data_IF_847318975145
#
_entry.id   IF_847318975145
#
_cell.length_a   1.000
_cell.length_b   1.000
_cell.length_c   1.000
_cell.angle_alpha   90.00
_cell.angle_beta   90.00
_cell.angle_gamma   90.00
#
_symmetry.space_group_name_H-M   'P 1'
#
loop_
_entity.id
_entity.type
_entity.pdbx_description
1 polymer ?
#
# COMPACT_ATOMS: atom_id res chain seq x y z
N UNK A 1 -24.23 29.39 -16.58
CA UNK A 1 -22.49 29.85 -16.30
C UNK A 1 -22.62 30.27 -18.14
N UNK A 2 -21.92 31.28 -18.45
CA UNK A 2 -21.60 31.52 -19.53
C UNK A 2 -20.98 30.29 -20.39
N UNK A 3 -20.84 30.30 -21.75
CA UNK A 3 -19.90 29.75 -22.36
C UNK A 3 -18.33 30.04 -22.08
N UNK A 4 -18.10 31.33 -21.79
CA UNK A 4 -17.11 32.03 -21.63
C UNK A 4 -15.93 31.05 -19.96
N UNK A 5 -17.70 31.12 -19.28
CA UNK A 5 -16.86 30.75 -17.68
C UNK A 5 -16.38 29.04 -17.82
N UNK A 6 -17.43 28.53 -19.40
CA UNK A 6 -17.11 26.93 -19.37
C UNK A 6 -15.89 26.80 -20.05
N UNK A 7 -15.20 27.34 -20.71
CA UNK A 7 -13.89 27.75 -21.95
C UNK A 7 -13.13 28.21 -20.93
N UNK A 8 -12.89 28.82 -20.03
CA UNK A 8 -11.99 29.06 -18.97
C UNK A 8 -11.70 27.73 -18.28
N UNK A 9 -12.52 27.60 -17.49
CA UNK A 9 -12.88 26.74 -16.74
C UNK A 9 -11.89 25.45 -16.96
N UNK A 10 -12.07 24.69 -18.27
CA UNK A 10 -11.65 23.95 -18.76
C UNK A 10 -10.09 23.90 -19.31
N UNK A 11 -9.62 25.20 -19.75
CA UNK A 11 -8.76 25.83 -20.31
C UNK A 11 -7.60 25.80 -18.95
N UNK A 12 -8.13 25.93 -17.87
CA UNK A 12 -7.70 26.08 -16.19
C UNK A 12 -7.29 24.52 -15.64
N UNK A 13 -8.25 23.77 -16.00
CA UNK A 13 -8.13 22.63 -15.46
C UNK A 13 -6.97 21.96 -16.51
N UNK A 14 -7.35 21.92 -17.91
CA UNK A 14 -6.41 21.27 -18.56
C UNK A 14 -4.94 21.54 -18.63
N UNK A 15 -5.01 22.97 -18.55
CA UNK A 15 -3.56 23.66 -17.41
C UNK A 15 -2.80 22.92 -16.76
N UNK A 16 -3.53 22.94 -15.35
CA UNK A 16 -3.24 22.45 -14.31
C UNK A 16 -3.03 20.85 -14.38
N UNK A 17 -3.90 19.77 -15.17
CA UNK A 17 -3.12 18.55 -15.86
C UNK A 17 -1.95 18.56 -16.29
N UNK A 18 -1.67 19.26 -17.13
CA UNK A 18 -0.40 19.34 -18.22
C UNK A 18 0.81 19.62 -16.97
N UNK A 19 0.54 20.57 -16.49
CA UNK A 19 1.68 21.19 -15.20
C UNK A 19 2.01 19.72 -14.51
N UNK A 20 0.99 18.93 -14.07
CA UNK A 20 0.98 17.58 -12.89
C UNK A 20 1.78 16.52 -13.67
N UNK A 21 1.14 16.21 -15.13
CA UNK A 21 2.09 15.36 -15.93
C UNK A 21 3.56 15.68 -16.33
N UNK A 22 3.96 16.79 -16.24
CA UNK A 22 5.21 17.72 -16.55
C UNK A 22 6.20 17.19 -15.54
N UNK A 23 5.68 17.69 -14.12
CA UNK A 23 6.18 17.13 -12.54
C UNK A 23 6.68 15.75 -12.56
N UNK A 24 5.54 14.91 -12.95
CA UNK A 24 5.71 13.74 -12.65
C UNK A 24 6.89 12.79 -13.40
N UNK A 25 6.72 13.63 -15.01
CA UNK A 25 7.53 12.30 -15.95
C UNK A 25 9.08 12.49 -15.25
N UNK A 26 9.73 11.72 -15.74
CA UNK A 26 11.34 11.06 -15.33
C UNK A 26 12.04 11.23 -16.86
N UNK A 27 11.28 11.54 -17.71
CA UNK A 27 11.88 11.01 -18.82
C UNK A 27 12.34 12.32 -19.86
N UNK A 28 12.95 12.42 -19.71
CA UNK A 28 13.84 13.89 -20.61
C UNK A 28 12.69 14.56 -21.92
N UNK A 29 12.70 15.70 -21.85
CA UNK A 29 12.44 16.92 -22.77
C UNK A 29 11.50 16.72 -23.83
N UNK A 30 11.08 16.14 -24.66
CA UNK A 30 10.56 15.80 -26.09
C UNK A 30 9.39 14.84 -25.66
N UNK A 31 9.73 13.91 -25.34
CA UNK A 31 8.88 12.44 -25.02
C UNK A 31 7.38 13.40 -23.94
N UNK A 32 8.07 13.82 -23.07
CA UNK A 32 6.83 14.50 -21.99
C UNK A 32 6.12 16.19 -22.44
N UNK A 33 6.83 16.79 -23.82
CA UNK A 33 5.95 17.59 -24.22
C UNK A 33 5.61 17.09 -25.06
N UNK A 34 5.47 16.18 -25.57
CA UNK A 34 4.20 15.97 -26.50
C UNK A 34 3.00 14.88 -25.77
N UNK A 35 3.51 14.50 -24.71
CA UNK A 35 2.39 13.65 -23.73
C UNK A 35 1.66 14.64 -23.14
N UNK A 36 2.29 15.56 -22.82
CA UNK A 36 1.38 16.90 -22.04
C UNK A 36 0.77 17.57 -23.35
N UNK A 37 1.30 17.89 -24.83
CA UNK A 37 0.44 18.53 -25.19
C UNK A 37 -0.83 17.60 -26.41
N UNK A 38 -0.80 16.25 -26.00
CA UNK A 38 -2.26 14.99 -26.09
C UNK A 38 -3.02 15.12 -24.95
N UNK A 39 -2.49 15.56 -23.54
CA UNK A 39 -3.17 15.32 -22.44
C UNK A 39 -4.34 16.77 -22.43
N UNK A 40 -4.34 17.91 -23.51
CA UNK A 40 -5.14 19.28 -22.98
C UNK A 40 -6.25 18.90 -24.08
N UNK A 41 -6.30 18.67 -25.22
CA UNK A 41 -7.71 18.04 -25.47
C UNK A 41 -8.63 16.46 -25.07
N UNK A 42 -7.60 15.83 -24.44
CA UNK A 42 -8.06 14.36 -24.06
C UNK A 42 -8.61 14.35 -22.79
N UNK A 43 -8.13 15.38 -21.98
CA UNK A 43 -8.53 15.61 -21.02
C UNK A 43 -10.08 14.91 -20.28
N UNK A 44 -10.92 15.38 -20.85
CA UNK A 44 -12.70 15.06 -20.61
C UNK A 44 -12.19 13.20 -20.45
N UNK A 45 -11.78 12.70 -21.09
CA UNK A 45 -11.49 10.96 -21.78
C UNK A 45 -10.60 10.79 -20.66
N UNK A 46 -9.76 11.15 -20.20
CA UNK A 46 -8.80 10.53 -18.92
C UNK A 46 -9.13 10.85 -17.36
N UNK A 47 -9.71 11.96 -17.70
CA UNK A 47 -10.44 12.55 -16.19
C UNK A 47 -11.07 11.67 -15.69
N UNK A 48 -12.13 10.75 -15.93
CA UNK A 48 -12.63 9.74 -15.06
C UNK A 48 -11.36 8.25 -14.69
N UNK A 49 -10.77 8.37 -16.22
CA UNK A 49 -9.92 7.08 -15.84
C UNK A 49 -8.29 7.65 -14.66
N UNK A 50 -8.18 8.74 -14.68
CA UNK A 50 -7.02 9.43 -13.81
C UNK A 50 -7.33 9.55 -12.13
N UNK A 51 -9.10 9.89 -12.77
CA UNK A 51 -9.15 9.88 -10.74
C UNK A 51 -9.71 8.55 -10.31
N UNK A 52 -10.10 7.62 -11.52
CA UNK A 52 -10.58 6.20 -10.44
C UNK A 52 -8.79 5.52 -10.81
N UNK A 53 -7.89 5.61 -11.29
CA UNK A 53 -6.62 5.78 -11.32
C UNK A 53 -5.75 6.10 -10.07
N UNK A 54 -6.50 5.53 -8.87
CA UNK A 54 -5.54 5.21 -7.54
C UNK A 54 -4.34 5.93 -8.10
N UNK A 55 -3.91 7.41 -7.55
CA UNK A 55 -3.09 7.98 -7.41
C UNK A 55 -1.24 7.15 -6.51
N UNK A 56 -0.82 6.86 -7.28
CA UNK A 56 0.53 6.53 -6.29
C UNK A 56 0.68 8.05 -5.74
N UNK A 57 0.28 8.01 -4.21
CA UNK A 57 0.42 8.81 -3.29
C UNK A 57 2.20 8.26 -3.09
N UNK A 58 2.68 9.68 -3.07
CA UNK A 58 3.37 9.25 -2.60
C UNK A 58 3.49 8.88 -1.19
N UNK A 59 4.10 7.67 -0.84
CA UNK A 59 3.56 7.17 0.66
C UNK A 59 4.82 8.16 1.87
N UNK A 60 4.66 8.91 2.51
CA UNK A 60 5.30 9.66 3.14
C UNK A 60 6.01 8.60 3.84
N UNK A 61 7.55 8.84 3.88
CA UNK A 61 8.21 7.94 5.28
C UNK A 61 7.87 8.31 6.14
N UNK A 62 7.43 6.42 6.93
CA UNK A 62 6.89 6.78 7.95
C UNK A 62 5.48 6.01 8.16
N UNK A 63 5.17 6.04 6.73
CA UNK A 63 3.51 5.73 6.96
C UNK A 63 3.14 4.22 7.18
N UNK A 64 4.14 3.48 7.65
CA UNK A 64 3.66 2.53 8.64
C UNK A 64 3.99 2.63 9.95
N UNK A 65 4.47 3.71 10.64
CA UNK A 65 5.25 3.70 11.88
C UNK A 65 3.89 4.55 12.38
N UNK A 66 3.18 5.14 11.04
CA UNK A 66 1.84 6.04 11.33
C UNK A 66 0.74 5.31 11.50
N UNK A 67 0.79 3.56 10.49
CA UNK A 67 -0.24 2.30 10.87
C UNK A 67 -0.21 2.32 12.02
N UNK A 68 0.63 2.21 12.60
CA UNK A 68 0.56 1.15 13.59
C UNK A 68 -0.18 2.03 15.21
N UNK A 69 0.32 3.17 15.26
CA UNK A 69 -0.02 3.98 15.90
C UNK A 69 -1.57 4.73 15.81
N UNK A 70 -1.80 4.75 14.31
CA UNK A 70 -3.64 4.39 14.40
C UNK A 70 -3.99 3.31 15.03
N UNK A 71 -4.03 2.07 14.61
CA UNK A 71 -3.96 0.90 14.49
C UNK A 71 -4.61 1.07 16.17
N UNK A 72 -3.50 1.66 17.13
CA UNK A 72 -3.29 0.91 18.63
C UNK A 72 -4.50 1.96 18.86
N UNK A 73 -4.19 3.05 18.73
CA UNK A 73 -5.46 4.39 19.12
C UNK A 73 -6.65 3.84 18.74
N UNK A 74 -7.16 3.09 17.75
CA UNK A 74 -8.26 2.89 17.39
C UNK A 74 -8.48 1.92 18.01
N UNK A 75 -8.05 0.82 18.59
CA UNK A 75 -8.11 -0.26 18.92
C UNK A 75 -8.39 -0.21 20.18
N UNK A 76 -7.40 0.50 20.98
CA UNK A 76 -7.55 1.23 22.43
C UNK A 76 -8.79 2.16 23.10
N UNK A 77 -9.44 2.48 21.85
CA UNK A 77 -10.33 3.31 22.10
C UNK A 77 -11.75 2.88 21.97
N UNK A 78 -11.95 1.32 21.31
CA UNK A 78 -12.75 0.68 20.87
C UNK A 78 -13.12 -0.40 22.54
N UNK A 79 -12.08 -0.78 22.91
CA UNK A 79 -11.82 -1.33 23.91
C UNK A 79 -12.13 -0.75 25.24
N UNK A 80 -12.09 0.43 25.27
CA UNK A 80 -12.64 1.34 26.35
C UNK A 80 -13.80 1.54 26.25
N UNK A 81 -14.28 1.82 24.47
CA UNK A 81 -16.15 1.99 24.76
C UNK A 81 -16.40 0.75 24.92
N UNK A 82 -15.70 -0.59 24.64
CA UNK A 82 -16.54 -1.91 25.13
C UNK A 82 -16.49 -2.00 26.68
N UNK A 83 -15.53 -1.93 27.56
CA UNK A 83 -15.68 -1.89 28.95
C UNK A 83 -16.94 -1.46 29.89
N UNK A 84 -17.67 -2.74 30.49
CA UNK A 84 -18.98 -2.13 31.13
C UNK A 84 -20.32 -2.70 30.45
N UNK A 85 -20.08 -2.95 28.79
CA UNK A 85 -21.33 -3.63 27.91
C UNK A 85 -20.91 -4.86 27.64
N UNK A 86 -22.22 -5.78 26.95
CA UNK A 86 -22.20 -6.92 26.47
C UNK A 86 -21.16 -6.94 25.41
N UNK A 87 -20.52 -5.70 24.70
CA UNK A 87 -19.54 -5.86 23.67
C UNK A 87 -17.97 -6.27 24.17
N UNK A 88 -17.54 -6.74 25.70
CA UNK A 88 -16.75 -7.00 26.17
C UNK A 88 -16.53 -8.16 25.94
N UNK A 89 -17.14 -8.95 25.87
CA UNK A 89 -16.95 -10.32 24.95
C UNK A 89 -16.44 -10.71 23.96
N UNK A 90 -17.43 -9.31 22.91
CA UNK A 90 -16.56 -9.26 21.36
C UNK A 90 -15.85 -8.84 21.06
N UNK A 91 -15.16 -7.73 22.01
CA UNK A 91 -13.73 -7.11 21.88
C UNK A 91 -13.22 -7.28 23.11
N UNK A 92 -12.67 -8.77 23.40
CA UNK A 92 -11.48 -8.77 24.64
C UNK A 92 -10.59 -7.29 25.03
N UNK A 93 -9.80 -7.47 25.75
CA UNK A 93 -8.43 -6.78 25.91
C UNK A 93 -7.34 -7.66 25.55
N UNK A 94 -7.53 -8.91 25.75
CA UNK A 94 -6.29 -10.13 24.91
C UNK A 94 -6.32 -10.21 23.44
N UNK A 95 -7.58 -10.19 23.09
CA UNK A 95 -8.10 -9.65 21.39
C UNK A 95 -7.26 -8.70 20.78
N UNK A 96 -7.47 -7.70 21.36
CA UNK A 96 -6.79 -6.27 20.79
C UNK A 96 -5.52 -6.41 20.88
N UNK A 97 -4.81 -6.65 22.17
CA UNK A 97 -3.56 -6.95 22.10
C UNK A 97 -2.56 -7.76 21.57
N UNK A 98 -3.43 -8.74 20.80
CA UNK A 98 -2.73 -9.94 19.70
C UNK A 98 -2.82 -9.13 18.04
N UNK A 99 -3.74 -8.57 18.08
CA UNK A 99 -4.27 -7.73 16.95
C UNK A 99 -2.66 -7.09 16.88
N UNK A 100 -2.79 -5.84 17.67
CA UNK A 100 -1.41 -5.07 17.82
C UNK A 100 -0.14 -5.19 17.70
N UNK A 101 0.01 -6.63 18.42
CA UNK A 101 1.43 -7.54 18.50
C UNK A 101 1.59 -7.83 16.84
N UNK A 102 0.82 -8.32 16.26
CA UNK A 102 0.81 -8.87 14.74
C UNK A 102 0.61 -7.35 14.11
N UNK A 103 0.26 -6.50 14.14
CA UNK A 103 0.22 -5.29 13.08
C UNK A 103 2.51 -4.44 13.61
N UNK A 104 2.55 -4.93 14.19
CA UNK A 104 4.05 -4.42 14.68
C UNK A 104 4.91 -4.83 14.48
N UNK A 105 4.63 -6.62 14.49
CA UNK A 105 5.69 -7.43 13.57
C UNK A 105 5.61 -6.94 12.25
N UNK A 106 4.76 -6.70 11.60
CA UNK A 106 4.75 -6.18 10.19
C UNK A 106 5.30 -5.13 9.49
N UNK A 107 4.62 -4.09 10.62
CA UNK A 107 5.84 -2.66 10.84
C UNK A 107 7.43 -2.79 10.77
N UNK A 108 7.61 -3.81 11.36
CA UNK A 108 8.98 -4.09 12.03
C UNK A 108 9.17 -4.64 10.19
N UNK A 109 8.68 -5.74 9.90
CA UNK A 109 9.25 -6.08 8.66
C UNK A 109 9.10 -5.76 7.72
N UNK A 110 7.85 -4.35 7.64
CA UNK A 110 8.04 -3.54 6.11
C UNK A 110 9.59 -2.93 6.26
N UNK A 111 9.47 -2.48 7.70
CA UNK A 111 10.44 -1.25 7.78
C UNK A 111 12.43 -1.94 7.22
N UNK A 112 12.16 -3.06 7.24
CA UNK A 112 13.64 -4.05 7.06
C UNK A 112 13.52 -4.03 5.53
N UNK A 113 12.21 -4.20 5.04
CA UNK A 113 12.36 -4.56 3.42
C UNK A 113 12.64 -3.30 2.92
N UNK A 114 11.94 -1.91 3.48
CA UNK A 114 12.47 -1.13 3.13
C UNK A 114 13.59 -0.17 2.95
N UNK A 115 13.97 -0.72 4.36
CA UNK A 115 15.91 -0.63 4.38
C UNK A 115 16.68 -1.36 3.39
N UNK A 116 16.09 -2.18 2.97
CA UNK A 116 16.93 -3.44 2.05
C UNK A 116 16.49 -2.58 0.76
N UNK A 117 15.52 -1.88 0.17
CA UNK A 117 15.06 -1.66 -0.88
C UNK A 117 16.01 -0.37 -1.38
N UNK A 118 16.35 0.37 0.25
CA UNK A 118 17.18 1.65 -0.17
C UNK A 118 18.88 1.28 -0.63
N UNK A 119 19.15 -0.01 -0.46
CA UNK A 119 20.48 0.01 -1.04
C UNK A 119 20.69 -0.10 -2.80
N UNK A 120 21.60 0.45 -3.11
CA UNK A 120 21.58 0.54 -4.25
C UNK A 120 22.01 -0.85 -5.37
N UNK A 121 21.95 -1.99 -4.65
CA UNK A 121 21.94 -3.37 -4.79
C UNK A 121 20.65 -4.00 -5.15
N UNK A 122 20.00 -3.30 -4.62
CA UNK A 122 18.38 -3.62 -4.62
C UNK A 122 17.52 -2.58 -5.46
N UNK A 123 17.96 -1.58 -6.58
CA UNK A 123 17.46 -0.63 -6.88
C UNK A 123 16.97 -0.71 -8.28
N UNK A 124 15.75 -0.78 -7.83
CA UNK A 124 15.03 -1.76 -9.57
C UNK A 124 15.40 -0.75 -10.64
N UNK A 125 15.35 0.56 -10.66
CA UNK A 125 16.19 1.19 -12.07
C UNK A 125 17.24 1.11 -12.51
N UNK A 126 17.86 0.64 -11.61
CA UNK A 126 19.95 0.07 -11.76
C UNK A 126 19.56 -1.35 -12.55
N UNK A 127 19.01 -2.07 -11.81
CA UNK A 127 18.83 -3.68 -11.74
C UNK A 127 18.43 -3.38 -13.82
N UNK A 128 17.12 -3.14 -13.66
CA UNK A 128 16.86 -2.57 -15.27
C UNK A 128 17.71 -1.90 -16.45
N UNK A 129 18.38 -1.09 -15.60
CA UNK A 129 19.24 -0.42 -16.40
C UNK A 129 20.31 -1.52 -17.35
N UNK A 130 20.82 -2.15 -16.08
CA UNK A 130 21.87 -3.28 -16.28
C UNK A 130 21.55 -4.60 -17.34
N UNK A 131 20.31 -5.04 -17.40
CA UNK A 131 19.88 -5.52 -18.20
C UNK A 131 19.72 -5.20 -19.72
N UNK A 132 19.39 -4.08 -19.69
CA UNK A 132 19.02 -3.06 -20.80
C UNK A 132 20.73 -2.63 -21.39
N UNK A 133 21.81 -2.76 -20.59
CA UNK A 133 22.66 -2.60 -21.26
C UNK A 133 23.51 -3.94 -22.01
N UNK A 134 23.38 -5.15 -21.47
CA UNK A 134 23.96 -6.43 -21.08
C UNK A 134 23.28 -6.83 -22.39
N UNK A 135 21.81 -6.05 -22.86
CA UNK A 135 20.97 -6.91 -24.17
C UNK A 135 21.97 -6.03 -25.18
N UNK A 136 21.51 -4.52 -25.23
CA UNK A 136 22.33 -3.83 -26.40
C UNK A 136 23.64 -4.09 -26.25
N UNK A 137 25.03 -4.38 -25.52
CA UNK A 137 26.08 -4.81 -25.60
C UNK A 137 26.19 -6.03 -26.53
N UNK A 138 25.36 -6.76 -26.82
CA UNK A 138 25.13 -8.37 -26.90
C UNK A 138 25.83 -9.13 -26.24
N UNK A 139 26.25 -8.97 -25.06
CA UNK A 139 26.65 -9.51 -23.79
C UNK A 139 26.30 -10.70 -24.01
N UNK A 140 27.41 -12.42 -23.03
CA UNK A 140 27.10 -13.06 -23.10
C UNK A 140 25.53 -14.05 -22.59
N UNK A 141 25.14 -14.70 -23.32
CA UNK A 141 23.97 -15.35 -22.51
C UNK A 141 23.85 -15.72 -21.28
N UNK A 142 25.05 -15.86 -20.35
CA UNK A 142 25.17 -16.32 -19.14
C UNK A 142 24.90 -15.28 -18.43
N UNK A 143 25.65 -13.86 -19.02
CA UNK A 143 25.75 -12.55 -18.05
C UNK A 143 23.84 -11.85 -18.35
N UNK A 144 23.67 -12.32 -19.22
CA UNK A 144 22.28 -11.81 -19.47
C UNK A 144 20.80 -12.29 -18.12
N UNK A 145 21.44 -13.80 -18.64
CA UNK A 145 20.56 -14.93 -17.34
C UNK A 145 20.85 -14.35 -15.66
N UNK A 146 21.86 -14.05 -15.69
CA UNK A 146 21.94 -13.53 -14.11
C UNK A 146 21.51 -12.00 -14.02
N UNK A 147 21.77 -11.39 -14.86
CA UNK A 147 21.03 -10.11 -14.48
C UNK A 147 19.84 -10.16 -14.47
N UNK A 148 19.07 -10.96 -15.76
CA UNK A 148 17.39 -11.07 -15.31
C UNK A 148 16.98 -11.83 -14.28
N UNK A 149 17.42 -12.81 -13.37
CA UNK A 149 17.19 -13.06 -12.21
C UNK A 149 17.24 -12.08 -10.92
N UNK A 150 18.86 -11.32 -10.74
CA UNK A 150 18.90 -10.08 -10.01
C UNK A 150 17.49 -9.59 -10.34
N UNK A 151 17.47 -8.66 -11.41
CA UNK A 151 16.18 -8.20 -11.58
C UNK A 151 14.91 -8.90 -11.20
N UNK A 152 14.12 -9.81 -11.65
CA UNK A 152 12.91 -10.27 -11.29
C UNK A 152 13.44 -10.93 -9.28
N UNK A 153 14.40 -10.94 -8.62
CA UNK A 153 14.46 -10.91 -6.96
C UNK A 153 14.11 -9.95 -7.05
N UNK A 154 14.73 -8.46 -7.23
CA UNK A 154 14.33 -6.97 -6.88
C UNK A 154 13.10 -6.89 -6.95
N UNK A 155 12.15 -7.16 -8.33
CA UNK A 155 11.14 -7.20 -8.64
C UNK A 155 10.06 -7.55 -7.23
N UNK A 156 10.33 -9.11 -7.11
CA UNK A 156 9.32 -9.78 -6.32
C UNK A 156 9.76 -8.93 -4.58
N UNK A 157 10.98 -8.25 -3.91
CA UNK A 157 10.81 -7.72 -3.31
C UNK A 157 10.30 -6.36 -3.52
N UNK A 158 9.87 -5.66 -4.10
CA UNK A 158 9.63 -4.29 -4.64
C UNK A 158 7.62 -4.75 -4.14
N UNK A 159 7.59 -5.94 -5.28
CA UNK A 159 6.48 -6.61 -5.18
C UNK A 159 5.44 -6.98 -3.07
N UNK A 160 6.68 -7.36 -2.45
CA UNK A 160 6.36 -7.81 -1.31
C UNK A 160 6.20 -6.22 -0.44
N UNK A 161 6.78 -5.43 -0.52
CA UNK A 161 6.95 -4.33 0.56
C UNK A 161 5.60 -3.75 -0.49
N UNK A 162 5.50 -3.64 -1.62
CA UNK A 162 3.73 -2.71 -1.87
C UNK A 162 2.49 -3.61 -1.22
N UNK A 163 2.46 -4.94 -1.23
CA UNK A 163 1.19 -6.36 -0.39
C UNK A 163 1.66 -5.47 0.99
N UNK A 164 2.72 -5.34 1.20
CA UNK A 164 2.48 -4.59 3.32
C UNK A 164 2.03 -3.33 3.45
N UNK A 165 2.27 -2.79 2.42
CA UNK A 165 1.31 -1.45 2.57
C UNK A 165 -0.08 -1.46 2.79
N UNK A 166 0.07 -2.00 1.39
CA UNK A 166 -1.64 -2.35 1.49
C UNK A 166 -2.44 -3.06 2.90
N UNK A 167 -1.64 -3.82 2.56
CA UNK A 167 -2.07 -4.67 3.92
C UNK A 167 -2.51 -4.05 5.07
N UNK A 168 -1.10 -3.03 5.89
CA UNK A 168 -1.31 -2.07 6.68
C UNK A 168 -2.03 -0.79 6.50
N UNK A 169 -2.23 -0.45 5.68
CA UNK A 169 -3.29 1.01 5.24
C UNK A 169 -5.13 0.13 5.80
N UNK A 170 -5.16 -1.49 4.87
CA UNK A 170 -6.20 -2.25 4.95
C UNK A 170 -6.63 -2.51 6.20
N UNK A 171 -5.74 -2.57 7.22
CA UNK A 171 -5.71 -3.09 8.65
C UNK A 171 -6.22 -1.42 9.58
N UNK A 172 -5.77 -0.06 8.99
CA UNK A 172 -6.07 0.91 9.75
C UNK A 172 -7.66 1.07 9.04
N UNK A 173 -7.87 0.61 8.24
CA UNK A 173 -9.29 1.35 7.64
C UNK A 173 -10.58 0.47 8.71
N UNK A 174 -9.97 -0.90 9.04
CA UNK A 174 -10.89 -1.75 9.81
C UNK A 174 -10.94 -1.41 10.79
N UNK A 175 -9.42 -0.85 11.66
CA UNK A 175 -9.49 -0.18 12.90
C UNK A 175 -10.88 0.59 13.43
N UNK A 176 -10.25 1.70 12.35
CA UNK A 176 -11.44 2.84 12.28
C UNK A 176 -12.45 2.09 12.22
N UNK A 177 -13.09 1.42 11.65
CA UNK A 177 -14.03 1.62 11.29
C UNK A 177 -14.78 0.64 12.62
N UNK A 178 -14.24 -0.34 13.08
CA UNK A 178 -14.21 -0.98 14.30
C UNK A 178 -14.42 -0.04 15.31
N UNK A 179 -13.69 0.60 15.71
CA UNK A 179 -13.65 1.59 16.36
C UNK A 179 -15.31 2.36 16.22
N UNK A 180 -15.65 2.64 14.94
CA UNK A 180 -16.65 3.99 14.65
C UNK A 180 -17.93 3.14 15.71
N UNK A 181 -17.66 1.70 14.80
CA UNK A 181 -19.12 0.74 15.12
C UNK A 181 -19.12 0.54 16.72
N UNK A 182 -18.50 0.25 17.49
CA UNK A 182 -18.22 0.14 18.57
C UNK A 182 -18.65 1.14 19.63
N UNK A 183 -18.14 2.71 19.27
CA UNK A 183 -18.45 3.39 19.71
C UNK A 183 -20.58 3.97 19.52
N UNK A 184 -21.20 3.71 18.11
CA UNK A 184 -22.14 3.86 18.03
C UNK A 184 -23.37 2.84 18.37
N UNK A 185 -22.62 1.75 18.54
CA UNK A 185 -23.40 0.44 19.16
C UNK A 185 -23.08 0.24 21.02
N UNK A 186 -23.06 1.47 21.70
CA UNK A 186 -22.54 2.00 22.94
C UNK A 186 -23.69 2.60 23.11
N UNK A 187 -23.75 3.64 22.26
CA UNK A 187 -25.43 4.43 22.36
C UNK A 187 -26.24 4.16 21.85
N UNK A 188 -26.46 3.36 20.80
CA UNK A 188 -27.93 2.79 20.33
C UNK A 188 -28.04 1.50 21.22
N UNK A 189 -27.34 1.52 22.07
CA UNK A 189 -27.87 -0.15 22.48
C UNK A 189 -28.30 -0.92 21.82
N UNK A 190 -27.65 -0.92 20.76
CA UNK A 190 -27.55 -2.54 19.16
C UNK A 190 -27.05 -3.72 19.75
N UNK A 191 -27.79 -4.61 19.33
CA UNK A 191 -27.06 -5.74 19.16
C UNK A 191 -26.01 -6.51 19.18
N UNK A 192 -25.11 -7.13 19.75
CA UNK A 192 -24.02 -7.41 19.80
C UNK A 192 -23.70 -8.48 18.54
N UNK A 193 -24.19 -8.65 17.57
CA UNK A 193 -24.45 -9.74 16.36
C UNK A 193 -23.35 -9.02 15.27
N UNK A 194 -24.17 -7.53 15.05
CA UNK A 194 -23.75 -6.75 14.06
C UNK A 194 -22.52 -6.27 13.68
N UNK A 195 -22.02 -6.21 15.48
CA UNK A 195 -20.29 -6.03 15.65
C UNK A 195 -19.69 -7.22 15.31
N UNK A 196 -20.29 -8.57 15.80
CA UNK A 196 -18.95 -9.57 15.71
C UNK A 196 -18.87 -9.80 14.25
N UNK A 197 -19.43 -9.20 13.34
CA UNK A 197 -19.29 -9.98 12.01
C UNK A 197 -17.71 -9.17 11.59
N UNK A 198 -17.72 -7.88 11.82
CA UNK A 198 -16.43 -7.19 12.12
C UNK A 198 -15.48 -7.24 12.93
N UNK A 199 -16.00 -7.90 13.72
CA UNK A 199 -14.27 -8.40 14.81
C UNK A 199 -13.97 -9.60 14.16
N UNK A 200 -14.97 -10.37 13.55
CA UNK A 200 -14.50 -11.30 12.61
C UNK A 200 -13.57 -11.30 11.54
N UNK A 201 -14.02 -10.51 10.68
CA UNK A 201 -13.56 -9.85 9.83
C UNK A 201 -12.09 -9.02 10.33
N UNK A 202 -12.01 -7.98 11.35
CA UNK A 202 -10.57 -8.15 11.56
C UNK A 202 -9.68 -9.36 12.26
N UNK A 203 -10.31 -10.19 12.71
CA UNK A 203 -9.92 -11.12 13.61
C UNK A 203 -9.10 -12.15 12.01
N UNK A 204 -9.94 -12.64 11.16
CA UNK A 204 -9.91 -13.10 10.06
C UNK A 204 -8.71 -12.43 8.92
N UNK A 205 -8.70 -11.46 8.79
CA UNK A 205 -7.40 -10.35 8.15
C UNK A 205 -6.47 -10.37 9.07
N UNK A 206 -6.45 -10.48 10.56
CA UNK A 206 -5.10 -10.46 11.20
C UNK A 206 -4.38 -12.07 11.22
N UNK A 207 -5.17 -13.39 10.93
CA UNK A 207 -5.15 -14.29 10.57
C UNK A 207 -4.59 -14.78 9.52
N UNK A 208 -5.70 -14.05 8.36
CA UNK A 208 -4.79 -14.51 7.10
C UNK A 208 -3.49 -13.49 7.05
N UNK A 209 -3.30 -12.21 7.50
CA UNK A 209 -1.63 -11.89 7.39
C UNK A 209 -0.96 -13.01 8.36
N UNK A 210 -0.95 -13.08 9.60
CA UNK A 210 -0.50 -14.28 10.15
C UNK A 210 0.27 -15.56 9.16
N UNK A 211 -0.91 -16.13 8.61
CA UNK A 211 -1.24 -17.56 8.39
C UNK A 211 0.47 -17.32 6.46
N UNK A 212 -0.21 -15.63 5.90
CA UNK A 212 0.71 -15.94 4.84
C UNK A 212 2.24 -15.67 5.28
N UNK A 213 2.56 -15.27 6.49
CA UNK A 213 4.03 -15.27 6.88
C UNK A 213 4.24 -16.68 7.50
N UNK A 214 3.63 -17.62 7.68
CA UNK A 214 4.33 -19.10 8.32
C UNK A 214 4.07 -19.73 7.36
N UNK A 215 3.63 -19.41 5.90
CA UNK A 215 3.78 -20.24 5.01
C UNK A 215 5.32 -19.92 4.40
N UNK A 216 5.67 -18.86 3.78
CA UNK A 216 6.76 -17.65 3.63
C UNK A 216 8.01 -18.81 4.80
N UNK A 217 7.66 -18.12 5.72
CA UNK A 217 8.58 -19.17 6.98
C UNK A 217 9.34 -20.78 6.95
N UNK A 218 8.02 -20.94 6.78
CA UNK A 218 7.97 -22.91 6.17
C UNK A 218 8.63 -23.19 5.04
N UNK A 219 8.38 -22.01 3.83
CA UNK A 219 9.40 -22.15 2.08
C UNK A 219 10.47 -21.69 2.61
N UNK A 220 10.75 -21.25 3.86
CA UNK A 220 12.55 -20.85 3.78
C UNK A 220 13.25 -22.08 4.70
N UNK A 221 12.05 -22.80 5.31
CA UNK A 221 13.07 -23.88 6.20
C UNK A 221 13.08 -25.28 5.38
N UNK A 222 12.17 -25.15 4.60
CA UNK A 222 12.35 -26.44 3.85
C UNK A 222 13.68 -26.48 2.49
N UNK A 223 14.34 -25.06 1.96
CA UNK A 223 15.27 -25.13 1.08
C UNK A 223 16.37 -25.50 2.04
N UNK A 224 17.27 -27.22 2.18
CA UNK A 224 18.51 -27.47 2.23
C UNK A 224 19.51 -26.43 1.79
N UNK A 225 20.42 -26.17 2.93
CA UNK A 225 21.59 -25.43 2.50
C UNK A 225 22.41 -26.52 1.81
N UNK A 226 22.56 -26.36 0.35
CA UNK A 226 23.10 -27.28 -0.18
C UNK A 226 24.66 -26.63 -0.06
N UNK A 227 25.53 -26.98 1.35
CA UNK A 227 26.74 -26.44 1.27
C UNK A 227 27.78 -27.55 0.30
#
# INVERSE_FOLDING_TARGET
MSLRDLSVLYLVAGICCAVAIYRSSPAGGSRAAMSAALAVPLWPLWAPIALTAKRAVDVPKGAAENALVRVKTALGEAVAASRGTPLASVLPAEAAARIEAEVERRVQRHAELEALLRKDAFDLGRAEARVREIERASGSSRALATARLDLDNVRRLSSLRDRDTRALEELCALAEALRTQVTVARFSGSSAADIGGIVSEVQARVEGLGAALEAEESLRAEEPIET
#
